data_IF_036649640653
#
_entry.id   IF_036649640653
#
_cell.length_a   1.000
_cell.length_b   1.000
_cell.length_c   1.000
_cell.angle_alpha   90.00
_cell.angle_beta   90.00
_cell.angle_gamma   90.00
#
_symmetry.space_group_name_H-M   'P 1'
#
loop_
_entity.id
_entity.type
_entity.pdbx_description
1 polymer ?
#
# COMPACT_ATOMS: atom_id res chain seq x y z
N UNK A 1 -10.96 0.52 -15.72
CA UNK A 1 -9.63 1.55 -15.28
C UNK A 1 -10.42 2.14 -14.00
N UNK A 2 -9.69 2.15 -12.67
CA UNK A 2 -10.80 3.21 -11.92
C UNK A 2 -10.22 4.62 -12.21
N UNK A 3 -11.17 5.32 -11.65
CA UNK A 3 -11.21 6.74 -11.87
C UNK A 3 -10.11 7.59 -11.11
N UNK A 4 -9.33 8.62 -11.82
CA UNK A 4 -8.85 9.45 -11.03
C UNK A 4 -9.74 10.12 -9.67
N UNK A 5 -8.44 9.62 -8.33
CA UNK A 5 -9.23 10.65 -7.04
C UNK A 5 -8.47 11.57 -6.85
N UNK A 6 -9.53 12.58 -6.08
CA UNK A 6 -8.90 13.69 -5.54
C UNK A 6 -7.69 13.29 -4.64
N UNK A 7 -6.27 13.31 -4.03
CA UNK A 7 -5.66 13.00 -3.13
C UNK A 7 -6.70 13.68 -2.13
N UNK A 8 -5.98 12.90 -1.07
CA UNK A 8 -6.29 13.38 0.73
C UNK A 8 -5.67 12.63 1.68
N UNK A 9 -5.70 13.25 2.46
CA UNK A 9 -5.04 12.71 3.69
C UNK A 9 -4.96 11.33 4.49
N UNK A 10 -3.89 10.92 4.49
CA UNK A 10 -4.26 9.15 5.42
C UNK A 10 -5.81 8.83 6.26
N UNK A 11 -5.43 9.96 7.38
CA UNK A 11 -6.25 10.65 8.61
C UNK A 11 -7.76 10.36 7.85
N UNK A 12 -8.24 10.72 6.57
CA UNK A 12 -9.32 10.33 6.47
C UNK A 12 -9.97 9.64 5.40
N UNK A 13 -9.14 8.42 5.28
CA UNK A 13 -9.25 6.97 5.22
C UNK A 13 -10.75 6.43 5.83
N UNK A 14 -11.01 6.70 6.14
CA UNK A 14 -12.29 6.24 6.89
C UNK A 14 -13.40 6.27 6.31
N UNK A 15 -13.63 7.94 6.49
CA UNK A 15 -14.46 8.78 6.05
C UNK A 15 -14.56 8.39 4.31
N UNK A 16 -13.32 8.68 3.05
CA UNK A 16 -13.30 8.03 2.04
C UNK A 16 -13.68 6.99 1.49
N UNK A 17 -13.40 6.09 1.81
CA UNK A 17 -13.30 4.78 1.98
C UNK A 17 -14.63 4.00 1.77
N UNK A 18 -15.85 4.38 1.97
CA UNK A 18 -17.28 4.10 1.80
C UNK A 18 -17.85 4.54 0.42
N UNK A 19 -17.08 5.40 0.01
CA UNK A 19 -17.16 6.45 -1.24
C UNK A 19 -16.75 5.70 -2.28
N UNK A 20 -17.21 5.47 -3.82
CA UNK A 20 -16.96 5.18 -4.96
C UNK A 20 -16.49 6.38 -5.78
N UNK A 21 -15.65 6.28 -6.41
CA UNK A 21 -14.82 7.90 -6.86
C UNK A 21 -15.86 8.54 -7.79
N UNK A 22 -17.32 8.34 -7.61
CA UNK A 22 -18.28 8.83 -8.19
C UNK A 22 -19.33 9.24 -7.13
N UNK A 23 -19.09 9.30 -6.06
CA UNK A 23 -19.55 9.78 -4.85
C UNK A 23 -20.61 8.70 -4.35
N UNK A 24 -20.45 7.67 -4.75
CA UNK A 24 -21.43 6.61 -4.68
C UNK A 24 -21.16 5.72 -2.94
N UNK A 25 -22.49 5.46 -2.91
CA UNK A 25 -21.34 3.77 -1.54
C UNK A 25 -21.23 2.93 -1.94
N UNK A 26 -20.30 2.86 -1.74
CA UNK A 26 -19.90 1.17 -2.30
C UNK A 26 -20.60 -0.11 -1.40
N UNK A 27 -21.28 -0.83 -1.79
CA UNK A 27 -21.53 -2.26 -1.27
C UNK A 27 -21.50 -3.17 -1.47
N UNK A 28 -20.86 -4.33 -1.07
CA UNK A 28 -21.29 -4.23 0.73
C UNK A 28 -19.94 -3.13 2.02
N UNK A 29 -20.72 -2.71 2.45
CA UNK A 29 -19.85 -1.32 3.02
C UNK A 29 -18.67 -2.24 3.61
N UNK A 30 -17.20 -1.52 3.80
CA UNK A 30 -16.31 -2.07 4.25
C UNK A 30 -16.79 -2.64 5.81
N UNK A 31 -16.44 -3.30 6.30
CA UNK A 31 -16.13 -3.40 7.63
C UNK A 31 -15.43 -2.90 8.17
N UNK A 32 -15.14 -3.10 9.37
CA UNK A 32 -14.02 -2.41 10.73
C UNK A 32 -12.65 -3.10 10.21
N UNK A 33 -11.69 -2.29 10.31
CA UNK A 33 -10.36 -2.41 9.44
C UNK A 33 -9.77 -3.77 10.41
N UNK A 34 -10.05 -3.75 11.77
CA UNK A 34 -10.00 -4.70 12.58
C UNK A 34 -10.20 -5.85 12.36
N UNK A 35 -11.47 -6.53 11.76
CA UNK A 35 -11.59 -7.57 10.88
C UNK A 35 -11.55 -8.31 10.42
N UNK A 36 -10.48 -7.22 9.19
CA UNK A 36 -9.57 -7.93 8.00
C UNK A 36 -8.09 -8.64 8.70
N UNK A 37 -8.00 -9.94 8.01
CA UNK A 37 -6.78 -10.34 7.84
C UNK A 37 -5.81 -9.39 8.04
N UNK A 38 -5.23 -9.56 9.27
CA UNK A 38 -3.12 -9.02 9.43
C UNK A 38 -2.23 -10.09 8.09
N UNK A 39 -2.34 -9.38 7.05
CA UNK A 39 -1.30 -10.50 6.31
C UNK A 39 -0.08 -9.45 5.95
N UNK A 40 1.10 -10.34 5.35
CA UNK A 40 2.37 -10.51 5.61
C UNK A 40 2.64 -10.41 4.01
N UNK A 41 3.43 -9.40 3.54
CA UNK A 41 4.17 -9.34 2.43
C UNK A 41 5.71 -9.27 2.53
N UNK A 42 6.64 -10.16 2.33
CA UNK A 42 8.25 -10.20 2.03
C UNK A 42 8.51 -9.54 0.95
N UNK A 43 9.00 -8.25 0.53
CA UNK A 43 9.67 -7.38 -0.34
C UNK A 43 11.08 -7.34 -0.13
N UNK A 44 11.87 -7.49 -1.10
CA UNK A 44 13.57 -7.08 -1.14
C UNK A 44 13.74 -5.89 -1.53
N UNK A 45 14.65 -4.98 -0.99
CA UNK A 45 14.96 -3.86 -1.33
C UNK A 45 16.19 -4.15 -1.54
N UNK A 46 16.64 -3.82 -3.05
CA UNK A 46 17.76 -4.65 -3.63
C UNK A 46 18.79 -2.87 -4.13
N UNK A 47 19.53 -2.78 -3.88
CA UNK A 47 20.51 -1.36 -3.81
C UNK A 47 22.27 -1.93 -3.82
N UNK A 48 22.87 -0.82 -5.09
CA UNK A 48 24.00 -1.54 -5.01
C UNK A 48 24.91 -1.03 -3.76
N UNK A 49 25.86 -1.58 -3.55
CA UNK A 49 26.56 -1.09 -2.43
C UNK A 49 27.71 0.05 -2.56
N UNK A 50 28.01 -0.04 -3.92
CA UNK A 50 28.60 1.45 -4.01
C UNK A 50 27.59 1.70 -5.68
N UNK A 51 27.70 3.08 -5.83
CA UNK A 51 26.29 2.79 -7.08
C UNK A 51 27.30 3.61 -7.76
N UNK A 52 28.60 3.96 -7.98
CA UNK A 52 29.54 4.43 -8.64
C UNK A 52 30.67 3.47 -9.37
N UNK A 53 30.69 2.00 -8.73
CA UNK A 53 31.43 1.03 -9.01
C UNK A 53 30.75 0.09 -10.07
N UNK A 54 31.33 0.26 -10.89
CA UNK A 54 31.06 -1.05 -12.44
C UNK A 54 30.62 -2.93 -11.47
N UNK A 55 31.55 -2.71 -10.73
CA UNK A 55 31.67 -4.39 -10.66
C UNK A 55 30.96 -4.27 -8.98
N UNK A 56 29.92 -3.42 -8.49
CA UNK A 56 29.67 -3.19 -7.38
C UNK A 56 28.75 -4.62 -7.10
N UNK A 57 28.56 -5.03 -6.27
CA UNK A 57 27.67 -6.05 -5.38
C UNK A 57 26.47 -5.56 -5.30
N UNK A 58 25.05 -6.27 -5.73
CA UNK A 58 23.82 -6.17 -5.35
C UNK A 58 23.89 -6.64 -4.26
N UNK A 59 23.37 -5.76 -3.25
CA UNK A 59 22.50 -6.00 -1.72
C UNK A 59 21.08 -5.74 -1.44
N UNK A 60 20.38 -7.05 -1.32
CA UNK A 60 19.21 -6.91 -0.55
C UNK A 60 18.84 -7.23 0.65
N UNK A 61 18.07 -6.27 1.40
CA UNK A 61 17.16 -6.56 2.55
C UNK A 61 16.15 -6.69 2.38
N UNK A 62 15.42 -7.85 3.16
CA UNK A 62 14.29 -8.00 3.39
C UNK A 62 13.43 -6.61 4.03
N UNK A 63 12.25 -6.70 3.50
CA UNK A 63 11.46 -5.24 3.98
C UNK A 63 10.01 -6.21 4.10
N UNK A 64 9.62 -6.20 5.46
CA UNK A 64 8.22 -6.37 5.78
C UNK A 64 7.36 -5.82 6.23
N UNK A 65 6.12 -6.06 5.27
CA UNK A 65 5.24 -5.13 5.65
C UNK A 65 3.74 -5.90 5.90
N UNK A 66 3.32 -5.40 6.85
CA UNK A 66 1.84 -5.88 7.19
C UNK A 66 0.79 -4.98 6.56
N UNK A 67 -0.18 -5.59 6.21
CA UNK A 67 -1.43 -4.97 5.51
C UNK A 67 -2.36 -5.69 5.74
N UNK A 68 -3.55 -4.99 5.72
CA UNK A 68 -4.98 -5.69 5.88
C UNK A 68 -5.63 -5.29 4.30
N UNK A 69 -6.70 -6.51 4.08
CA UNK A 69 -7.84 -6.19 2.79
C UNK A 69 -8.95 -6.76 3.16
#
# INVERSE_FOLDING_TARGET
>A
MAPPLEPFPSSDLPKKLPYSATGKYLKPQPGPLSECKLLELVQYNCDLAEKDNPNAVVICEAVVRLFRR
#
